data_IF_752099687622
#
_entry.id   IF_752099687622
#
_cell.length_a   1.000
_cell.length_b   1.000
_cell.length_c   1.000
_cell.angle_alpha   90.00
_cell.angle_beta   90.00
_cell.angle_gamma   90.00
#
_symmetry.space_group_name_H-M   'P 1'
#
loop_
_entity.id
_entity.type
_entity.pdbx_description
1 polymer ?
#
# COMPACT_ATOMS: atom_id res chain seq x y z
N UNK A 1 -13.85 -13.09 23.94
CA UNK A 1 -15.02 -13.19 23.28
C UNK A 1 -16.11 -12.85 22.68
N UNK A 2 -15.47 -12.25 21.89
CA UNK A 2 -16.88 -11.11 21.25
C UNK A 2 -18.14 -11.93 20.99
N UNK A 3 -19.09 -11.28 21.55
CA UNK A 3 -20.66 -11.15 21.71
C UNK A 3 -21.18 -10.60 20.48
N UNK A 4 -21.01 -10.83 19.02
CA UNK A 4 -21.73 -9.91 17.98
C UNK A 4 -22.17 -10.80 16.83
N UNK A 5 -22.46 -12.00 17.27
CA UNK A 5 -23.07 -13.06 16.59
C UNK A 5 -24.15 -13.49 16.92
N UNK A 6 -25.08 -12.89 16.78
CA UNK A 6 -26.58 -13.02 17.26
C UNK A 6 -27.09 -14.72 16.48
N UNK A 7 -27.05 -15.75 17.58
CA UNK A 7 -27.54 -17.15 16.89
C UNK A 7 -28.76 -16.91 16.10
N UNK A 8 -29.19 -16.79 15.20
CA UNK A 8 -30.36 -17.50 14.75
C UNK A 8 -30.06 -16.70 13.10
N UNK A 9 -30.74 -17.66 12.15
CA UNK A 9 -30.58 -17.61 10.57
C UNK A 9 -31.95 -16.26 10.44
N UNK A 10 -32.69 -15.80 11.27
CA UNK A 10 -33.24 -15.07 10.79
C UNK A 10 -32.94 -13.50 10.04
N UNK A 11 -31.98 -13.09 10.83
CA UNK A 11 -31.93 -11.80 10.44
C UNK A 11 -30.52 -11.78 8.98
N UNK A 12 -30.28 -13.13 8.86
CA UNK A 12 -29.49 -13.17 7.70
C UNK A 12 -30.49 -13.93 6.08
N UNK A 13 -31.21 -14.22 6.69
CA UNK A 13 -32.69 -14.66 5.54
C UNK A 13 -33.28 -14.18 5.37
N UNK A 14 -33.45 -12.76 6.00
CA UNK A 14 -33.95 -11.13 5.97
C UNK A 14 -32.60 -10.57 4.99
N UNK A 15 -31.67 -10.57 5.26
CA UNK A 15 -30.80 -9.72 4.46
C UNK A 15 -30.49 -10.26 3.42
N UNK A 16 -30.61 -11.65 2.95
CA UNK A 16 -30.07 -12.23 1.31
C UNK A 16 -31.48 -12.29 0.75
N UNK A 17 -32.95 -11.97 1.14
CA UNK A 17 -33.95 -11.80 0.68
C UNK A 17 -34.78 -10.09 1.06
N UNK A 18 -33.45 -9.17 1.02
CA UNK A 18 -33.80 -7.84 0.47
C UNK A 18 -33.08 -7.54 -0.90
N UNK A 19 -33.80 -6.91 -1.34
CA UNK A 19 -33.21 -6.18 -2.87
C UNK A 19 -31.81 -5.65 -2.91
N UNK A 20 -31.86 -5.12 -1.79
CA UNK A 20 -29.90 -4.90 -2.07
C UNK A 20 -28.83 -6.59 -1.39
N UNK A 21 -28.92 -7.31 -1.57
CA UNK A 21 -27.36 -7.86 -1.01
C UNK A 21 -26.82 -7.65 -1.19
N UNK A 22 -25.31 -7.31 -0.21
CA UNK A 22 -23.75 -7.22 -0.26
C UNK A 22 -23.14 -8.29 0.49
N UNK A 23 -22.65 -9.06 -0.92
CA UNK A 23 -21.77 -10.12 0.06
C UNK A 23 -20.37 -9.87 0.51
N UNK A 24 -20.72 -10.03 2.10
CA UNK A 24 -19.06 -9.27 2.63
C UNK A 24 -18.15 -10.39 2.93
N UNK A 25 -18.11 -11.82 2.08
CA UNK A 25 -17.41 -13.00 2.38
C UNK A 25 -15.61 -12.66 2.34
N UNK A 26 -15.45 -11.55 1.66
CA UNK A 26 -14.32 -11.15 1.14
C UNK A 26 -13.68 -10.33 2.43
N UNK A 27 -14.46 -9.67 3.14
CA UNK A 27 -14.17 -9.49 4.37
C UNK A 27 -14.05 -10.34 5.79
N UNK A 28 -15.08 -11.13 5.98
CA UNK A 28 -15.18 -12.11 6.85
C UNK A 28 -13.62 -12.97 6.62
N UNK A 29 -13.75 -13.39 5.45
CA UNK A 29 -11.96 -14.06 4.92
C UNK A 29 -10.68 -13.52 5.37
N UNK A 30 -10.68 -11.76 5.09
CA UNK A 30 -9.79 -10.94 5.49
C UNK A 30 -9.70 -11.08 7.35
N UNK A 31 -10.99 -10.48 7.34
CA UNK A 31 -10.90 -10.54 9.33
C UNK A 31 -10.15 -12.10 9.96
N UNK A 32 -11.03 -13.28 9.62
CA UNK A 32 -10.10 -14.36 10.43
C UNK A 32 -9.28 -14.80 10.02
N UNK A 33 -8.05 -14.05 9.04
CA UNK A 33 -6.77 -13.96 8.59
C UNK A 33 -5.68 -12.99 10.03
N UNK A 34 -6.49 -12.21 10.21
CA UNK A 34 -6.20 -10.70 10.89
C UNK A 34 -5.74 -11.02 12.65
N UNK A 35 -7.11 -11.97 12.72
CA UNK A 35 -7.45 -11.92 13.89
C UNK A 35 -6.29 -12.40 14.95
N UNK A 36 -5.20 -13.49 14.72
CA UNK A 36 -4.42 -14.06 15.44
C UNK A 36 -2.82 -13.46 15.50
N UNK A 37 -2.77 -11.92 15.18
CA UNK A 37 -1.63 -11.49 14.21
C UNK A 37 -1.86 -9.69 15.44
N UNK A 38 -0.60 -9.65 15.28
CA UNK A 38 -0.21 -8.34 15.64
C UNK A 38 -1.34 -6.95 15.47
N UNK A 39 -2.22 -7.50 14.20
CA UNK A 39 -3.36 -6.72 14.31
C UNK A 39 -4.37 -6.48 14.35
N UNK A 40 -4.04 -7.40 15.86
CA UNK A 40 -5.91 -8.04 16.54
C UNK A 40 -7.01 -7.35 16.66
N UNK A 41 -7.03 -5.84 15.79
CA UNK A 41 -7.79 -4.54 16.09
C UNK A 41 -8.24 -4.77 14.11
N UNK A 42 -9.24 -4.73 14.23
CA UNK A 42 -10.02 -4.90 12.69
C UNK A 42 -11.56 -3.76 13.00
N UNK A 43 -11.22 -2.44 12.58
CA UNK A 43 -12.95 -2.16 12.54
C UNK A 43 -13.18 -1.58 10.85
N UNK A 44 -14.36 -2.24 10.50
CA UNK A 44 -15.32 -2.16 9.55
C UNK A 44 -15.83 -0.90 9.95
N UNK A 45 -16.11 -0.03 9.02
CA UNK A 45 -17.01 1.02 9.02
C UNK A 45 -17.04 1.29 7.78
N UNK A 46 -18.55 1.47 7.52
CA UNK A 46 -19.32 2.29 6.41
C UNK A 46 -18.52 3.89 5.93
N UNK A 47 -18.36 3.17 4.42
CA UNK A 47 -17.97 5.09 4.07
C UNK A 47 -18.87 6.08 4.37
N UNK A 48 -18.80 7.03 4.49
CA UNK A 48 -20.14 8.48 4.90
C UNK A 48 -20.06 9.41 3.58
N UNK A 49 -20.83 8.95 2.51
CA UNK A 49 -21.56 9.49 0.94
C UNK A 49 -21.12 10.91 1.49
N UNK A 50 -21.83 11.34 2.50
CA UNK A 50 -21.63 12.96 2.73
C UNK A 50 -20.59 13.81 3.03
N UNK A 51 -19.97 13.13 3.89
CA UNK A 51 -18.17 13.47 3.74
C UNK A 51 -17.38 13.06 2.44
N UNK A 52 -17.36 12.00 1.46
CA UNK A 52 -17.11 12.26 0.45
C UNK A 52 -17.47 13.03 -0.53
N UNK A 53 -18.75 13.31 -0.79
CA UNK A 53 -19.41 14.79 -1.51
C UNK A 53 -17.82 15.54 -1.22
N UNK A 54 -18.38 16.03 0.21
CA UNK A 54 -17.27 17.26 0.51
C UNK A 54 -15.87 17.48 0.29
N UNK A 55 -15.48 15.89 0.50
CA UNK A 55 -13.88 16.24 -0.29
C UNK A 55 -13.60 16.20 -1.72
N UNK A 56 -14.84 15.78 -2.29
CA UNK A 56 -14.74 16.16 -3.68
C UNK A 56 -15.17 17.40 -4.41
N UNK A 57 -16.02 18.10 -3.59
CA UNK A 57 -16.08 19.60 -3.90
C UNK A 57 -14.87 20.46 -3.38
N UNK A 58 -13.81 20.27 -2.23
CA UNK A 58 -13.11 20.45 -2.09
C UNK A 58 -12.19 20.07 -3.26
N UNK A 59 -12.08 19.57 -3.73
CA UNK A 59 -11.05 19.18 -4.74
C UNK A 59 -11.37 19.82 -5.88
N UNK A 60 -12.68 19.56 -6.94
CA UNK A 60 -12.93 20.56 -7.51
C UNK A 60 -12.85 22.41 -7.40
N UNK A 61 -12.55 22.46 -5.93
CA UNK A 61 -13.01 23.74 -5.67
C UNK A 61 -11.28 24.22 -5.80
N UNK A 62 -10.34 23.71 -6.28
CA UNK A 62 -8.52 24.26 -6.02
C UNK A 62 -8.49 24.57 -7.53
N UNK A 63 -7.82 25.24 -7.90
CA UNK A 63 -7.44 26.09 -9.08
C UNK A 63 -6.10 24.67 -10.25
N UNK A 64 -7.33 24.05 -10.40
CA UNK A 64 -6.67 22.68 -11.26
C UNK A 64 -7.55 22.41 -12.54
N UNK A 65 -7.30 21.17 -13.34
CA UNK A 65 -8.20 20.80 -14.10
C UNK A 65 -9.06 19.81 -13.33
N UNK A 66 -10.11 19.89 -13.86
CA UNK A 66 -11.45 18.82 -12.81
C UNK A 66 -10.59 17.12 -13.32
N UNK A 67 -10.74 16.07 -12.51
CA UNK A 67 -10.44 15.31 -11.80
C UNK A 67 -8.30 15.08 -12.57
N UNK A 68 -7.56 16.48 -12.54
CA UNK A 68 -6.25 16.35 -13.03
C UNK A 68 -5.29 15.54 -12.42
N UNK A 69 -5.58 15.46 -11.25
CA UNK A 69 -4.79 14.46 -10.18
C UNK A 69 -5.47 13.09 -10.42
N UNK A 70 -6.20 12.52 -11.23
CA UNK A 70 -6.99 11.32 -11.45
C UNK A 70 -7.55 10.25 -10.51
N UNK A 71 -6.79 9.26 -10.41
CA UNK A 71 -7.31 7.61 -9.21
C UNK A 71 -6.70 8.70 -7.90
N UNK A 72 -5.75 9.90 -8.09
CA UNK A 72 -5.22 10.04 -6.76
C UNK A 72 -6.35 10.60 -5.61
N UNK A 73 -7.48 11.89 -6.33
CA UNK A 73 -8.34 12.25 -5.78
C UNK A 73 -9.16 11.56 -5.65
N UNK A 74 -9.80 10.50 -6.56
CA UNK A 74 -10.69 9.46 -5.71
C UNK A 74 -9.83 8.14 -4.52
N UNK A 75 -9.08 8.49 -4.00
CA UNK A 75 -8.45 8.20 -3.02
C UNK A 75 -8.56 8.98 -2.24
N UNK A 76 -8.30 9.84 -2.05
CA UNK A 76 -8.33 11.09 -0.76
C UNK A 76 -9.74 10.73 -0.76
N UNK A 77 -10.63 10.74 -1.43
CA UNK A 77 -12.28 11.18 -1.45
C UNK A 77 -12.55 9.93 -1.03
N UNK A 78 -11.90 8.62 -1.11
CA UNK A 78 -12.64 7.32 -0.32
C UNK A 78 -11.97 7.15 1.35
N UNK A 79 -10.68 7.78 1.37
CA UNK A 79 -10.04 8.13 2.69
C UNK A 79 -10.65 9.06 3.57
N UNK A 80 -11.00 10.05 3.16
CA UNK A 80 -12.40 11.12 3.95
C UNK A 80 -13.18 10.26 4.37
N UNK A 81 -14.29 9.38 3.39
CA UNK A 81 -15.65 9.10 3.49
C UNK A 81 -15.08 8.08 4.60
N UNK A 82 -14.22 6.96 4.48
CA UNK A 82 -13.82 6.16 5.51
C UNK A 82 -13.59 6.52 7.25
N UNK A 83 -12.76 7.61 7.34
CA UNK A 83 -12.86 8.63 8.36
C UNK A 83 -13.40 8.89 8.50
N UNK A 84 -14.11 9.55 8.38
CA UNK A 84 -15.49 10.73 8.49
C UNK A 84 -14.98 11.80 8.31
N UNK A 85 -13.73 12.68 7.75
CA UNK A 85 -13.40 13.77 8.31
C UNK A 85 -12.91 14.12 6.60
N UNK A 86 -13.73 15.39 6.57
CA UNK A 86 -13.35 16.35 5.05
C UNK A 86 -12.13 16.61 4.92
N UNK A 87 -10.83 17.00 6.10
CA UNK A 87 -9.66 17.20 6.12
C UNK A 87 -9.03 16.00 6.49
N UNK A 88 -8.78 15.02 5.28
CA UNK A 88 -7.74 14.10 5.55
C UNK A 88 -6.37 14.43 5.81
N UNK A 89 -6.56 13.53 7.16
CA UNK A 89 -4.84 13.88 7.87
C UNK A 89 -3.93 13.22 7.54
N UNK A 90 -2.52 14.04 6.92
CA UNK A 90 -1.66 13.25 6.51
C UNK A 90 -0.74 13.39 7.63
N UNK A 91 -0.89 13.22 8.51
CA UNK A 91 0.22 13.35 9.85
C UNK A 91 1.67 12.05 9.82
N UNK A 92 0.86 10.98 9.05
CA UNK A 92 2.18 10.32 8.84
C UNK A 92 2.28 9.23 7.40
N UNK A 93 3.36 9.93 7.12
CA UNK A 93 3.68 10.11 5.22
C UNK A 93 4.52 8.37 5.30
N UNK A 94 4.65 7.85 4.11
CA UNK A 94 5.86 6.90 4.33
C UNK A 94 6.29 6.49 2.80
N UNK A 95 7.74 6.59 2.44
CA UNK A 95 7.90 6.69 1.00
C UNK A 95 8.44 4.80 1.07
N UNK A 96 7.62 4.35 0.42
CA UNK A 96 7.53 2.74 -0.16
C UNK A 96 8.55 2.67 -1.24
N UNK A 97 10.19 1.96 -1.03
CA UNK A 97 11.23 1.55 -2.32
C UNK A 97 11.57 0.25 -2.04
N UNK A 98 10.92 -0.29 -3.07
CA UNK A 98 11.27 -1.60 -3.45
C UNK A 98 12.30 -1.70 -4.41
N UNK A 99 13.18 -2.47 -3.81
CA UNK A 99 14.71 -2.74 -4.42
C UNK A 99 14.63 -4.17 -4.54
N UNK A 100 15.00 -4.47 -6.46
CA UNK A 100 15.14 -5.44 -7.40
C UNK A 100 16.15 -5.10 -8.58
N UNK A 101 17.00 -6.23 -8.68
CA UNK A 101 17.46 -6.16 -10.19
C UNK A 101 17.07 -6.87 -11.06
N UNK A 102 17.49 -6.49 -12.18
CA UNK A 102 16.63 -6.41 -13.70
C UNK A 102 18.48 -7.53 -14.51
N UNK A 103 17.59 -8.79 -15.24
CA UNK A 103 18.61 -9.61 -15.41
C UNK A 103 19.21 -8.75 -16.93
N UNK A 104 18.17 -8.03 -17.90
CA UNK A 104 18.45 -7.04 -18.82
C UNK A 104 20.39 -6.55 -18.50
N UNK A 105 20.35 -6.05 -17.42
CA UNK A 105 21.65 -5.68 -17.11
C UNK A 105 23.02 -5.82 -17.65
N UNK A 106 22.87 -7.57 -18.02
CA UNK A 106 23.67 -8.24 -18.31
C UNK A 106 24.09 -7.94 -20.32
N UNK A 107 23.10 -7.27 -20.47
CA UNK A 107 23.07 -6.59 -22.01
C UNK A 107 23.98 -5.12 -22.21
N UNK A 108 24.92 -4.60 -21.16
CA UNK A 108 25.44 -4.05 -20.95
C UNK A 108 24.44 -2.25 -21.27
N UNK A 109 23.57 -2.55 -20.96
CA UNK A 109 22.85 -0.98 -21.26
C UNK A 109 23.22 -0.32 -20.02
N UNK A 110 23.25 -0.64 -18.91
CA UNK A 110 23.26 0.04 -17.39
C UNK A 110 24.91 0.87 -17.47
N UNK A 111 25.35 1.88 -16.90
CA UNK A 111 26.56 2.16 -16.58
C UNK A 111 27.35 1.62 -15.16
N UNK A 112 26.59 0.79 -14.27
CA UNK A 112 26.99 0.60 -13.14
C UNK A 112 26.32 -1.14 -13.23
N UNK A 113 26.46 -1.93 -12.64
CA UNK A 113 26.51 -3.50 -12.41
C UNK A 113 25.32 -3.75 -11.30
N UNK A 114 24.64 -4.89 -11.15
CA UNK A 114 23.44 -5.05 -9.77
C UNK A 114 24.16 -4.78 -8.87
N UNK A 115 25.26 -4.94 -8.31
CA UNK A 115 26.05 -4.69 -6.73
C UNK A 115 25.72 -3.48 -6.41
N UNK A 116 25.42 -2.40 -7.25
CA UNK A 116 24.81 -0.84 -7.17
C UNK A 116 23.20 -1.08 -6.45
N UNK A 117 22.28 -1.83 -6.53
CA UNK A 117 20.97 -2.07 -6.21
C UNK A 117 20.92 -2.26 -4.61
N UNK A 118 22.18 -3.19 -4.68
CA UNK A 118 22.47 -3.83 -2.90
C UNK A 118 23.10 -2.60 -2.20
N UNK A 119 24.22 -1.96 -2.45
CA UNK A 119 24.72 -0.84 -1.57
C UNK A 119 23.85 0.71 -1.50
N UNK A 120 22.61 1.12 -2.54
CA UNK A 120 21.93 1.86 -2.53
C UNK A 120 20.96 1.21 -1.57
N UNK A 121 20.44 -0.09 -1.47
CA UNK A 121 19.42 -0.50 -0.36
C UNK A 121 20.12 -0.39 0.85
N UNK A 122 21.43 -0.84 0.85
CA UNK A 122 22.03 -0.87 1.97
C UNK A 122 21.97 0.74 3.35
N UNK A 123 22.71 1.81 1.88
CA UNK A 123 22.45 3.03 2.12
C UNK A 123 21.05 3.48 3.10
N UNK A 124 19.89 3.22 1.93
CA UNK A 124 18.62 3.40 2.53
C UNK A 124 18.42 2.78 3.83
N UNK A 125 18.69 1.75 4.17
CA UNK A 125 18.59 1.10 5.66
C UNK A 125 19.22 1.94 6.86
N UNK A 126 20.47 2.42 6.25
CA UNK A 126 21.15 3.01 7.52
C UNK A 126 20.81 4.99 6.55
N UNK A 127 19.65 4.86 6.57
CA UNK A 127 19.01 6.25 6.81
C UNK A 127 20.27 7.20 5.76
N UNK A 128 20.77 6.82 5.06
CA UNK A 128 21.85 7.91 4.72
C UNK A 128 21.69 8.40 2.99
N UNK A 129 21.05 7.58 2.35
CA UNK A 129 20.70 7.82 0.75
C UNK A 129 20.24 9.33 1.01
N UNK A 130 19.88 9.72 -0.75
CA UNK A 130 19.38 10.95 -0.73
C UNK A 130 18.05 10.73 -0.42
N UNK A 131 16.89 9.85 -0.86
CA UNK A 131 15.51 9.30 -0.56
C UNK A 131 15.67 10.05 0.62
N UNK A 132 16.33 9.39 1.99
CA UNK A 132 15.82 9.16 3.32
C UNK A 132 16.05 10.71 3.62
N UNK A 133 16.97 11.65 2.82
CA UNK A 133 17.71 12.92 3.30
C UNK A 133 16.12 13.67 3.05
N UNK A 134 15.86 13.61 1.66
CA UNK A 134 14.92 14.55 1.34
C UNK A 134 13.28 14.01 2.24
N UNK A 135 12.77 12.78 2.52
CA UNK A 135 11.78 12.13 3.39
C UNK A 135 11.96 12.75 4.49
N UNK A 136 13.05 13.36 5.13
CA UNK A 136 13.19 13.36 6.29
C UNK A 136 12.14 14.78 6.59
N UNK A 137 13.15 15.89 5.62
CA UNK A 137 12.53 17.11 4.95
C UNK A 137 11.43 17.31 5.22
N UNK A 138 10.44 16.17 4.37
CA UNK A 138 8.85 16.30 4.40
C UNK A 138 8.18 15.09 5.87
N UNK A 139 8.74 15.03 6.47
CA UNK A 139 8.32 14.20 7.80
C UNK A 139 7.70 13.41 7.24
N UNK A 140 8.68 12.28 6.56
CA UNK A 140 8.12 11.21 6.10
C UNK A 140 9.10 9.93 6.26
N UNK A 141 8.30 8.65 6.66
CA UNK A 141 9.54 7.46 6.97
C UNK A 141 9.48 6.58 5.39
N UNK A 142 11.12 6.58 5.42
CA UNK A 142 11.16 5.75 4.37
C UNK A 142 11.28 4.19 4.43
N UNK A 143 10.92 2.96 3.81
CA UNK A 143 10.18 1.82 4.33
C UNK A 143 11.14 1.13 2.70
N UNK A 144 12.28 0.53 2.70
CA UNK A 144 13.07 0.02 1.80
C UNK A 144 12.51 -1.50 1.85
N UNK A 145 12.51 -1.84 0.84
CA UNK A 145 12.00 -3.56 0.93
C UNK A 145 12.67 -4.31 -0.15
N UNK A 146 13.56 -5.21 0.37
CA UNK A 146 14.17 -6.07 -1.09
C UNK A 146 12.74 -6.80 -1.00
N UNK A 147 12.70 -6.79 -2.58
CA UNK A 147 11.40 -7.58 -3.02
C UNK A 147 12.30 -8.67 -4.88
N UNK A 148 13.98 -8.20 -4.45
CA UNK A 148 14.57 -9.34 -5.40
C UNK A 148 15.97 -8.68 -5.76
N UNK A 149 16.31 -7.96 -5.14
CA UNK A 149 18.40 -8.09 -4.86
C UNK A 149 18.70 -9.52 -5.13
N UNK A 150 19.73 -9.22 -6.29
CA UNK A 150 20.60 -10.53 -6.87
C UNK A 150 21.33 -10.99 -5.84
N UNK A 151 21.77 -9.89 -4.99
CA UNK A 151 22.47 -10.59 -3.50
C UNK A 151 21.94 -11.93 -3.14
N UNK A 152 22.72 -12.77 -2.23
CA UNK A 152 22.13 -13.98 -1.10
C UNK A 152 21.65 -13.02 -0.22
N UNK A 153 21.69 -12.42 0.54
CA UNK A 153 21.57 -11.65 1.98
C UNK A 153 20.54 -10.35 1.61
N UNK A 154 19.95 -9.78 2.13
CA UNK A 154 19.07 -8.74 2.21
C UNK A 154 19.95 -7.75 3.29
N UNK A 155 20.03 -6.24 3.23
CA UNK A 155 21.17 -5.47 3.60
C UNK A 155 20.31 -5.64 4.65
N UNK A 156 20.92 -4.82 5.68
CA UNK A 156 20.18 -4.39 7.14
C UNK A 156 19.46 -3.07 6.91
N UNK A 157 18.30 -2.94 7.66
CA UNK A 157 17.06 -2.40 7.58
C UNK A 157 16.38 -2.27 6.54
N UNK A 158 16.91 -3.00 5.84
CA UNK A 158 15.73 -3.17 4.43
C UNK A 158 14.83 -4.61 5.05
N UNK A 159 13.94 -4.15 4.77
CA UNK A 159 12.48 -5.65 4.69
C UNK A 159 13.23 -6.70 3.75
N UNK A 160 13.43 -7.86 4.32
CA UNK A 160 13.24 -8.86 3.22
C UNK A 160 12.01 -9.42 2.86
N UNK A 161 11.45 -9.05 1.87
CA UNK A 161 10.02 -9.32 1.15
C UNK A 161 10.73 -10.44 -0.40
N UNK A 162 11.74 -10.95 -0.42
CA UNK A 162 12.44 -11.18 -1.55
C UNK A 162 11.55 -12.18 -2.58
N UNK A 163 11.21 -12.18 -3.34
CA UNK A 163 10.76 -13.30 -4.01
C UNK A 163 11.56 -13.81 -5.04
N UNK A 164 12.27 -13.88 -5.73
CA UNK A 164 13.57 -13.56 -6.80
C UNK A 164 14.67 -13.10 -6.01
N UNK A 165 16.24 -13.59 -6.70
CA UNK A 165 17.45 -13.08 -6.98
C UNK A 165 17.49 -12.30 -8.48
N UNK A 166 16.65 -10.98 -8.62
CA UNK A 166 16.41 -10.54 -9.77
C UNK A 166 15.96 -11.08 -10.40
N UNK A 167 15.25 -10.92 -12.03
CA UNK A 167 14.56 -11.24 -12.81
C UNK A 167 15.53 -11.61 -13.55
N UNK A 168 14.84 -12.76 -14.75
CA UNK A 168 15.97 -13.17 -15.93
C UNK A 168 16.07 -12.10 -17.08
N UNK A 169 17.21 -12.45 -17.90
CA UNK A 169 17.10 -11.21 -18.88
C UNK A 169 15.99 -11.90 -20.09
N UNK A 170 14.85 -11.07 -19.88
CA UNK A 170 13.84 -11.18 -21.16
C UNK A 170 14.14 -11.08 -22.75
N UNK A 171 15.40 -10.49 -23.09
CA UNK A 171 15.51 -11.21 -24.28
C UNK A 171 16.60 -12.90 -24.85
N UNK A 172 16.56 -13.36 -23.83
CA UNK A 172 17.26 -14.80 -23.64
C UNK A 172 15.96 -15.37 -22.86
N UNK A 173 14.95 -14.70 -22.50
CA UNK A 173 14.10 -16.04 -22.04
C UNK A 173 13.01 -14.95 -21.28
N UNK A 174 11.33 -15.54 -21.15
CA UNK A 174 10.69 -14.80 -20.44
C UNK A 174 11.01 -14.36 -19.05
N UNK A 175 10.58 -13.31 -18.75
CA UNK A 175 10.50 -12.96 -17.11
C UNK A 175 10.03 -13.85 -16.22
#
# INVERSE_FOLDING_TARGET
MGRYLKQGNESFEKSVNSEIYIDKTGVIKYTNRVLNTMQGYVCIRRPDEKIRKKVQENWDSLAKPLDGLGIFEKIFTQIGAVTGDERVPLQKKAVIVMCADNGIVEEGISQSGQEVTYQVAESMGKRKSSVCLMAAQANAKVIPIDVGIAAEETPEGVWNKKVSRGTKNFLKQPA
#
